data_IF_407127297444
#
_entry.id   IF_407127297444
#
_cell.length_a   1.000
_cell.length_b   1.000
_cell.length_c   1.000
_cell.angle_alpha   90.00
_cell.angle_beta   90.00
_cell.angle_gamma   90.00
#
_symmetry.space_group_name_H-M   'P 1'
#
loop_
_entity.id
_entity.type
_entity.pdbx_description
1 polymer ?
#
# COMPACT_ATOMS: atom_id res chain seq x y z
N UNK A 1 69.76 -21.86 -21.59
CA UNK A 1 69.22 -22.10 -23.36
C UNK A 1 67.40 -21.71 -23.32
N UNK A 2 67.47 -20.26 -23.66
CA UNK A 2 67.48 -19.47 -24.81
C UNK A 2 65.77 -19.64 -25.11
N UNK A 3 65.43 -18.53 -25.36
CA UNK A 3 64.56 -17.28 -25.98
C UNK A 3 62.96 -18.08 -26.13
N UNK A 4 61.62 -17.33 -26.45
CA UNK A 4 62.40 -16.12 -26.59
C UNK A 4 60.92 -15.75 -27.90
N UNK A 5 59.85 -15.25 -27.64
CA UNK A 5 58.83 -14.54 -28.47
C UNK A 5 58.51 -15.55 -29.56
N UNK A 6 57.16 -15.11 -29.48
CA UNK A 6 55.74 -14.76 -30.92
C UNK A 6 54.76 -16.16 -30.90
N UNK A 7 53.72 -16.17 -30.41
CA UNK A 7 52.72 -16.40 -30.78
C UNK A 7 52.14 -15.50 -31.70
N UNK A 8 51.79 -16.08 -33.22
CA UNK A 8 51.08 -15.25 -34.35
C UNK A 8 49.70 -15.73 -34.24
N UNK A 9 48.96 -14.05 -34.44
CA UNK A 9 47.59 -14.31 -34.97
C UNK A 9 47.05 -14.90 -35.53
N UNK A 10 45.85 -15.83 -35.62
CA UNK A 10 45.02 -16.45 -36.24
C UNK A 10 43.63 -16.27 -36.68
N UNK A 11 43.47 -15.24 -37.26
CA UNK A 11 41.97 -14.73 -37.59
C UNK A 11 41.22 -15.91 -37.73
N UNK A 12 40.16 -15.99 -36.61
CA UNK A 12 38.97 -16.52 -37.13
C UNK A 12 38.19 -16.30 -37.24
N UNK A 13 37.19 -15.63 -38.24
CA UNK A 13 35.88 -15.28 -38.35
C UNK A 13 34.84 -16.17 -37.15
N UNK A 14 34.29 -14.96 -36.80
CA UNK A 14 33.13 -15.14 -35.63
C UNK A 14 32.02 -15.03 -36.38
N UNK A 15 31.12 -15.23 -36.88
CA UNK A 15 29.75 -14.70 -37.34
C UNK A 15 28.74 -15.16 -36.15
N UNK A 16 28.11 -14.08 -35.69
CA UNK A 16 27.24 -14.64 -34.59
C UNK A 16 25.79 -15.16 -35.53
N UNK A 17 25.54 -16.73 -35.27
CA UNK A 17 24.59 -17.12 -35.00
C UNK A 17 23.16 -16.61 -35.14
N UNK A 18 22.83 -16.51 -35.95
CA UNK A 18 21.60 -16.31 -36.84
C UNK A 18 20.24 -17.36 -35.87
N UNK A 19 20.71 -18.19 -35.11
CA UNK A 19 19.77 -19.09 -34.72
C UNK A 19 19.13 -18.73 -33.17
N UNK A 20 19.57 -17.80 -32.58
CA UNK A 20 18.45 -16.95 -31.37
C UNK A 20 17.75 -16.09 -31.16
N UNK A 21 17.39 -16.20 -32.48
CA UNK A 21 16.39 -14.79 -32.49
C UNK A 21 15.02 -14.99 -32.87
N UNK A 22 14.90 -16.61 -33.38
CA UNK A 22 13.48 -17.28 -33.42
C UNK A 22 12.63 -17.71 -32.88
N UNK A 23 12.32 -17.69 -31.46
CA UNK A 23 11.65 -17.72 -30.45
C UNK A 23 10.46 -16.82 -29.78
N UNK A 24 11.00 -15.61 -30.43
CA UNK A 24 9.66 -14.26 -29.92
C UNK A 24 8.68 -14.07 -31.94
N UNK A 25 8.19 -14.96 -31.96
CA UNK A 25 7.47 -14.49 -33.19
C UNK A 25 6.14 -15.59 -32.85
N UNK A 26 5.46 -14.50 -32.64
CA UNK A 26 3.74 -14.88 -33.26
C UNK A 26 2.93 -16.11 -33.94
N UNK A 27 1.68 -16.18 -32.69
CA UNK A 27 0.74 -17.26 -32.51
C UNK A 27 -0.20 -16.32 -32.85
N UNK A 28 -0.37 -15.86 -34.81
CA UNK A 28 -1.78 -15.31 -34.81
C UNK A 28 -3.02 -16.67 -35.30
N UNK A 29 -3.63 -16.13 -34.60
CA UNK A 29 -4.93 -17.14 -34.39
C UNK A 29 -5.57 -16.61 -35.47
N UNK A 30 -5.88 -16.80 -37.25
CA UNK A 30 -6.38 -16.07 -37.62
C UNK A 30 -8.04 -17.31 -38.17
N UNK A 31 -9.33 -16.62 -37.15
CA UNK A 31 -10.34 -17.39 -37.84
C UNK A 31 -10.80 -16.14 -39.06
N UNK A 32 -11.03 -16.58 -39.98
CA UNK A 32 -11.80 -16.17 -41.94
C UNK A 32 -12.90 -17.65 -42.04
N UNK A 33 -13.87 -17.67 -42.07
CA UNK A 33 -14.80 -16.93 -42.77
C UNK A 33 -16.16 -17.62 -42.95
N UNK A 34 -17.61 -16.76 -43.12
CA UNK A 34 -17.98 -16.74 -44.42
C UNK A 34 -18.91 -15.53 -43.95
N UNK A 35 -19.26 -15.15 -45.22
CA UNK A 35 -20.21 -13.77 -45.68
C UNK A 35 -21.80 -13.93 -45.52
N UNK A 36 -22.88 -13.01 -45.26
CA UNK A 36 -23.59 -12.87 -46.23
C UNK A 36 -24.82 -11.49 -45.90
N UNK A 37 -24.81 -10.42 -46.51
CA UNK A 37 -25.49 -9.36 -46.83
C UNK A 37 -26.89 -8.85 -45.29
N UNK A 38 -26.83 -7.94 -44.90
CA UNK A 38 -27.71 -6.45 -45.22
C UNK A 38 -27.45 -5.58 -44.07
N UNK A 39 -27.36 -4.30 -44.14
CA UNK A 39 -27.32 -2.77 -43.85
C UNK A 39 -26.23 -2.44 -42.95
N UNK A 40 -25.96 -1.11 -43.35
CA UNK A 40 -24.93 -0.10 -43.09
C UNK A 40 -24.72 0.08 -41.76
N UNK A 41 -23.14 0.85 -41.15
CA UNK A 41 -23.45 1.68 -39.60
C UNK A 41 -23.47 0.53 -38.44
N UNK A 42 -22.69 0.12 -38.50
CA UNK A 42 -21.90 -0.12 -37.12
C UNK A 42 -20.65 0.03 -37.30
N UNK A 43 -20.00 0.88 -36.07
CA UNK A 43 -18.48 1.47 -36.11
C UNK A 43 -17.70 0.27 -36.15
N UNK A 44 -16.95 -0.17 -36.96
CA UNK A 44 -15.77 -1.10 -36.85
C UNK A 44 -14.72 -1.40 -35.83
N UNK A 45 -15.55 -1.81 -34.92
CA UNK A 45 -14.36 -2.17 -33.68
C UNK A 45 -13.11 -2.50 -33.76
N UNK A 46 -12.23 -1.51 -33.27
CA UNK A 46 -11.27 -1.20 -33.17
C UNK A 46 -10.15 -2.24 -32.73
N UNK A 47 -9.81 -3.08 -33.58
CA UNK A 47 -9.09 -4.89 -32.98
C UNK A 47 -7.94 -4.48 -31.84
N UNK A 48 -8.28 -4.10 -30.32
CA UNK A 48 -7.23 -3.72 -29.59
C UNK A 48 -6.44 -5.35 -29.59
N UNK A 49 -5.85 -5.65 -30.58
CA UNK A 49 -4.84 -6.75 -29.89
C UNK A 49 -3.20 -6.84 -28.67
N UNK A 50 -4.59 -7.47 -27.59
CA UNK A 50 -3.36 -7.28 -26.28
C UNK A 50 -2.38 -8.80 -26.74
N UNK A 51 -1.68 -8.19 -26.48
CA UNK A 51 -0.16 -9.45 -26.23
C UNK A 51 0.47 -9.22 -24.84
N UNK A 52 1.14 -10.17 -24.76
CA UNK A 52 2.00 -9.99 -23.10
C UNK A 52 2.62 -8.42 -23.14
N UNK A 53 3.19 -8.13 -24.31
CA UNK A 53 3.60 -6.74 -24.21
C UNK A 53 2.75 -5.62 -24.51
N UNK A 54 1.39 -5.82 -24.27
CA UNK A 54 0.67 -4.73 -24.15
C UNK A 54 -0.01 -4.33 -22.84
N UNK A 55 0.50 -5.28 -21.73
CA UNK A 55 0.11 -5.15 -20.32
C UNK A 55 1.44 -4.19 -19.71
N UNK A 56 1.27 -3.01 -20.01
CA UNK A 56 2.56 -2.22 -20.08
C UNK A 56 3.19 -2.16 -18.88
N UNK A 57 2.14 -1.56 -18.05
CA UNK A 57 2.89 -1.01 -16.77
C UNK A 57 2.53 -2.06 -15.41
N UNK A 58 3.71 -2.12 -15.03
CA UNK A 58 3.45 -2.88 -13.65
C UNK A 58 3.19 -1.81 -12.61
N UNK A 59 2.96 -2.28 -11.58
CA UNK A 59 2.04 -1.85 -10.40
C UNK A 59 1.93 -2.45 -9.66
N UNK A 60 2.16 -1.64 -7.99
CA UNK A 60 2.08 -1.93 -6.79
C UNK A 60 0.51 -2.23 -6.29
N UNK A 61 -0.08 -3.20 -5.22
CA UNK A 61 -0.84 -3.15 -4.75
C UNK A 61 -1.09 -1.54 -3.75
N UNK A 62 -0.28 -1.39 -3.30
CA UNK A 62 -0.16 -0.16 -2.32
C UNK A 62 -0.63 0.98 -3.10
N UNK A 63 -0.51 1.33 -4.26
CA UNK A 63 -0.71 2.60 -5.01
C UNK A 63 -2.04 2.15 -6.08
N UNK A 64 -2.95 1.38 -5.61
CA UNK A 64 -4.43 1.53 -5.33
C UNK A 64 -5.14 2.37 -5.13
N UNK A 65 -5.71 3.64 -6.06
CA UNK A 65 -6.41 4.58 -5.70
C UNK A 65 -7.43 4.88 -5.15
N UNK A 66 -7.53 3.72 -4.28
CA UNK A 66 -8.79 3.56 -3.91
C UNK A 66 -9.30 4.60 -2.90
N UNK A 67 -8.60 5.14 -1.64
CA UNK A 67 -9.34 5.94 -1.29
C UNK A 67 -8.40 7.53 -1.63
N UNK A 68 -8.66 7.81 -2.68
CA UNK A 68 -8.21 8.79 -3.57
C UNK A 68 -9.55 8.97 -4.95
N UNK A 69 -10.31 8.58 -5.14
CA UNK A 69 -11.71 8.10 -5.61
C UNK A 69 -12.43 9.24 -5.60
N UNK A 70 -12.63 10.65 -6.60
CA UNK A 70 -13.47 11.41 -6.41
C UNK A 70 -14.78 10.66 -5.80
N UNK A 71 -15.07 11.26 -4.78
CA UNK A 71 -16.67 11.20 -4.53
C UNK A 71 -17.63 12.28 -5.21
N UNK A 72 -18.70 11.11 -5.92
CA UNK A 72 -19.30 11.75 -6.44
C UNK A 72 -20.53 12.21 -5.69
N UNK A 73 -20.30 13.51 -5.22
CA UNK A 73 -21.23 13.73 -4.20
C UNK A 73 -21.75 14.82 -5.37
N UNK A 74 -23.50 14.56 -5.47
CA UNK A 74 -23.85 15.21 -6.55
C UNK A 74 -24.32 16.87 -5.63
N UNK A 75 -23.08 17.55 -5.37
CA UNK A 75 -23.27 18.91 -4.83
C UNK A 75 -23.55 19.99 -5.69
N UNK A 76 -23.67 19.35 -7.57
CA UNK A 76 -23.58 21.14 -8.25
C UNK A 76 -24.52 20.10 -9.73
N UNK A 77 -25.65 20.38 -9.38
CA UNK A 77 -26.66 20.61 -10.48
C UNK A 77 -26.71 19.47 -12.14
N UNK A 78 -27.74 19.10 -11.79
CA UNK A 78 -28.79 18.28 -12.91
C UNK A 78 -28.36 16.87 -12.73
N UNK A 79 -27.89 16.06 -11.72
CA UNK A 79 -28.49 14.45 -12.13
C UNK A 79 -30.02 14.96 -10.76
N UNK A 80 -31.18 14.46 -11.65
CA UNK A 80 -31.90 14.51 -10.72
C UNK A 80 -32.12 13.42 -10.17
N UNK A 81 -32.27 13.99 -9.06
CA UNK A 81 -32.65 12.44 -7.84
C UNK A 81 -33.77 11.42 -8.46
N UNK A 82 -33.53 10.26 -8.52
CA UNK A 82 -34.64 9.60 -9.25
C UNK A 82 -36.34 9.75 -8.25
N UNK A 83 -36.71 9.71 -9.26
CA UNK A 83 -38.26 10.25 -8.41
C UNK A 83 -38.28 9.16 -7.67
N UNK A 84 -39.30 9.95 -6.10
CA UNK A 84 -39.64 9.08 -5.13
C UNK A 84 -40.02 7.60 -5.81
N UNK A 85 -38.85 6.28 -5.58
CA UNK A 85 -38.95 5.51 -5.87
C UNK A 85 -40.27 4.48 -4.72
N UNK A 86 -41.29 4.26 -5.53
CA UNK A 86 -42.40 3.48 -4.43
C UNK A 86 -42.49 1.75 -4.56
N UNK A 87 -42.02 2.12 -3.49
CA UNK A 87 -41.55 0.50 -2.95
C UNK A 87 -42.61 -0.40 -2.57
N UNK A 88 -43.10 -1.03 -3.14
CA UNK A 88 -44.43 -2.09 -3.33
C UNK A 88 -44.48 -2.57 -1.88
N UNK A 89 -45.87 -2.73 -1.20
CA UNK A 89 -45.58 -3.94 -0.46
C UNK A 89 -45.16 -5.15 -0.40
N UNK A 90 -44.41 -5.77 0.38
CA UNK A 90 -43.88 -7.47 0.04
C UNK A 90 -42.42 -7.25 -0.84
N UNK A 91 -42.28 -6.46 -1.24
CA UNK A 91 -41.06 -5.95 -2.26
C UNK A 91 -40.03 -6.44 -0.94
N UNK A 92 -39.29 -7.61 -1.52
CA UNK A 92 -37.64 -7.58 -1.12
C UNK A 92 -36.75 -7.07 -2.13
N UNK A 93 -35.72 -6.19 -1.44
CA UNK A 93 -34.84 -6.02 -2.56
C UNK A 93 -33.83 -6.85 -2.34
N UNK A 94 -33.76 -8.53 -2.55
CA UNK A 94 -32.60 -9.29 -2.24
C UNK A 94 -31.34 -9.11 -3.20
N UNK A 95 -30.74 -8.67 -4.16
CA UNK A 95 -29.66 -8.45 -4.27
C UNK A 95 -29.80 -6.89 -5.66
N UNK A 96 -28.95 -6.27 -5.72
CA UNK A 96 -28.57 -5.25 -6.73
C UNK A 96 -28.12 -5.86 -7.83
N UNK A 97 -28.74 -6.26 -8.69
CA UNK A 97 -28.49 -7.02 -10.17
C UNK A 97 -28.39 -6.10 -10.81
N UNK A 98 -26.97 -5.69 -11.12
CA UNK A 98 -26.78 -4.23 -12.22
C UNK A 98 -27.32 -4.27 -13.44
N UNK A 99 -27.85 -3.35 -14.14
CA UNK A 99 -28.83 -3.28 -15.31
C UNK A 99 -27.95 -4.34 -16.50
N UNK A 100 -26.73 -4.68 -16.51
CA UNK A 100 -26.04 -5.57 -17.18
C UNK A 100 -25.52 -6.98 -16.60
N UNK A 101 -25.79 -7.50 -17.09
CA UNK A 101 -25.46 -8.71 -16.86
C UNK A 101 -23.68 -9.20 -16.70
N UNK A 102 -23.19 -9.52 -15.73
CA UNK A 102 -21.48 -9.32 -15.75
C UNK A 102 -21.05 -10.72 -15.46
N UNK A 103 -21.29 -11.30 -16.81
CA UNK A 103 -21.17 -12.40 -17.64
C UNK A 103 -19.89 -13.21 -17.08
N UNK A 104 -19.66 -14.00 -15.99
CA UNK A 104 -18.38 -14.92 -15.22
C UNK A 104 -17.83 -14.12 -14.04
N UNK A 105 -18.21 -12.38 -13.82
CA UNK A 105 -17.58 -11.50 -12.99
C UNK A 105 -18.71 -11.46 -11.77
N UNK A 106 -17.98 -11.70 -10.80
CA UNK A 106 -18.59 -11.83 -9.44
C UNK A 106 -18.36 -10.30 -9.01
N UNK A 107 -19.06 -9.69 -8.35
CA UNK A 107 -19.42 -8.63 -8.08
C UNK A 107 -19.10 -8.53 -6.40
N UNK A 108 -17.94 -7.83 -5.50
CA UNK A 108 -17.80 -8.19 -3.72
C UNK A 108 -18.01 -6.36 -3.57
N UNK A 109 -18.53 -6.33 -2.35
CA UNK A 109 -18.61 -5.24 -1.58
C UNK A 109 -17.38 -5.43 -0.82
N UNK A 110 -16.58 -4.43 -0.65
CA UNK A 110 -15.47 -4.47 0.39
C UNK A 110 -16.33 -4.26 1.89
N UNK A 111 -15.54 -4.64 3.13
CA UNK A 111 -16.20 -4.39 4.21
C UNK A 111 -16.27 -2.49 4.71
N UNK A 112 -15.66 -1.69 3.78
CA UNK A 112 -15.51 -0.18 3.71
C UNK A 112 -16.81 0.32 2.65
N UNK A 113 -17.37 -0.08 2.10
CA UNK A 113 -18.32 0.03 1.22
C UNK A 113 -18.22 0.08 -0.42
N UNK A 114 -16.58 0.12 -0.81
CA UNK A 114 -16.18 0.47 -2.25
C UNK A 114 -16.07 -1.32 -2.96
N UNK A 115 -16.73 -1.08 -4.15
CA UNK A 115 -17.15 -1.87 -5.27
C UNK A 115 -15.83 -2.71 -6.09
N UNK A 116 -15.67 -4.38 -5.85
CA UNK A 116 -14.38 -4.82 -6.95
C UNK A 116 -14.83 -5.85 -7.61
N UNK A 117 -14.40 -6.53 -8.27
CA UNK A 117 -14.88 -7.73 -9.42
C UNK A 117 -13.79 -8.57 -9.39
N UNK A 118 -14.38 -9.95 -9.20
CA UNK A 118 -13.71 -11.02 -9.70
C UNK A 118 -14.09 -12.33 -10.81
N UNK A 119 -13.35 -12.19 -11.39
CA UNK A 119 -13.46 -13.39 -12.29
C UNK A 119 -12.24 -14.63 -12.32
N UNK A 120 -13.48 -15.55 -11.45
CA UNK A 120 -13.05 -16.76 -10.60
C UNK A 120 -12.63 -17.86 -11.42
N UNK A 121 -12.96 -17.71 -12.82
CA UNK A 121 -12.47 -18.66 -13.77
C UNK A 121 -10.83 -18.77 -14.09
N UNK A 122 -10.58 -17.15 -14.33
CA UNK A 122 -8.98 -16.69 -14.61
C UNK A 122 -8.27 -16.37 -13.13
N UNK A 123 -8.67 -16.50 -12.05
CA UNK A 123 -8.32 -16.20 -10.83
C UNK A 123 -8.13 -14.73 -10.59
N UNK A 124 -9.43 -13.75 -11.87
CA UNK A 124 -8.40 -12.17 -11.48
C UNK A 124 -9.18 -11.43 -10.49
N UNK A 125 -8.69 -10.54 -10.34
CA UNK A 125 -9.59 -9.21 -9.73
C UNK A 125 -9.23 -7.82 -9.94
N UNK A 126 -10.45 -7.11 -10.11
CA UNK A 126 -10.02 -6.05 -10.43
C UNK A 126 -11.08 -4.57 -9.64
N UNK A 127 -10.71 -3.52 -9.42
CA UNK A 127 -11.48 -2.99 -8.93
C UNK A 127 -12.50 -1.77 -10.08
N UNK A 128 -11.67 -2.08 -11.24
CA UNK A 128 -12.58 -1.63 -12.14
C UNK A 128 -13.83 -2.21 -12.90
N UNK A 129 -14.83 -1.11 -12.81
CA UNK A 129 -16.49 -2.20 -13.66
C UNK A 129 -16.20 -2.60 -14.50
N UNK A 130 -16.04 -4.38 -14.97
CA UNK A 130 -16.21 -4.89 -16.03
C UNK A 130 -17.17 -4.68 -16.91
N UNK A 131 -17.78 -3.34 -17.57
CA UNK A 131 -19.35 -3.35 -18.30
C UNK A 131 -18.32 -3.28 -20.08
N UNK A 132 -19.37 -4.24 -20.84
CA UNK A 132 -18.89 -3.72 -21.99
C UNK A 132 -17.55 -4.26 -22.52
N UNK A 133 -17.30 -3.18 -23.41
CA UNK A 133 -15.65 -2.94 -23.82
C UNK A 133 -14.36 -3.61 -22.88
N UNK A 134 -14.53 -3.29 -21.55
CA UNK A 134 -13.91 -3.00 -20.27
C UNK A 134 -13.82 -4.90 -20.26
N UNK A 135 -14.76 -5.16 -19.77
CA UNK A 135 -14.84 -6.54 -19.88
C UNK A 135 -14.18 -7.45 -20.54
N UNK A 136 -13.88 -7.20 -21.82
CA UNK A 136 -13.43 -7.74 -22.92
C UNK A 136 -11.72 -7.78 -22.92
N UNK A 137 -11.66 -6.40 -22.78
CA UNK A 137 -9.97 -6.19 -22.19
C UNK A 137 -9.41 -6.79 -21.05
N UNK A 138 -9.96 -6.91 -20.33
CA UNK A 138 -9.52 -7.47 -18.81
C UNK A 138 -9.51 -8.94 -18.97
N UNK A 139 -10.73 -9.42 -19.36
CA UNK A 139 -10.43 -11.09 -20.03
C UNK A 139 -9.15 -11.28 -20.48
N UNK A 140 -9.29 -10.98 -22.03
CA UNK A 140 -8.06 -10.86 -23.00
C UNK A 140 -7.18 -10.94 -22.17
N UNK A 141 -6.54 -9.75 -21.65
CA UNK A 141 -5.68 -9.78 -20.77
C UNK A 141 -5.10 -10.87 -19.90
N UNK A 142 -6.19 -11.03 -18.82
CA UNK A 142 -5.97 -12.89 -18.13
C UNK A 142 -5.98 -13.51 -18.87
N UNK A 143 -6.46 -13.69 -19.83
CA UNK A 143 -5.95 -15.12 -20.12
C UNK A 143 -4.51 -14.93 -20.74
N UNK A 144 -4.00 -14.03 -21.54
CA UNK A 144 -2.71 -14.03 -21.85
C UNK A 144 -1.69 -13.79 -20.72
N UNK A 145 -1.81 -13.67 -19.78
CA UNK A 145 -1.54 -13.45 -18.46
C UNK A 145 -1.16 -14.47 -17.52
N UNK A 146 -3.20 -15.46 -17.48
CA UNK A 146 -2.81 -16.57 -17.04
C UNK A 146 -1.75 -17.86 -18.19
N UNK A 147 -1.69 -17.86 -18.95
CA UNK A 147 -0.63 -19.05 -19.72
C UNK A 147 0.50 -18.75 -19.59
N UNK A 148 1.48 -17.57 -19.34
CA UNK A 148 2.38 -17.46 -19.22
C UNK A 148 3.49 -17.78 -17.81
N UNK A 149 2.56 -17.82 -16.50
CA UNK A 149 3.00 -18.92 -15.66
C UNK A 149 2.46 -20.51 -16.03
N UNK A 150 1.65 -20.48 -16.19
CA UNK A 150 1.12 -22.10 -16.58
C UNK A 150 2.27 -22.73 -17.63
N UNK A 151 3.06 -22.10 -18.67
CA UNK A 151 4.22 -22.50 -18.91
C UNK A 151 5.48 -22.43 -18.08
N UNK A 152 5.49 -21.94 -16.84
CA UNK A 152 6.67 -22.13 -16.19
C UNK A 152 6.96 -22.87 -14.58
N UNK A 153 5.46 -22.62 -13.84
CA UNK A 153 4.87 -23.42 -12.73
C UNK A 153 3.09 -23.47 -12.71
N UNK A 154 3.03 -24.51 -12.19
CA UNK A 154 1.36 -25.27 -13.01
C UNK A 154 0.48 -24.64 -11.45
N UNK A 155 0.75 -23.68 -10.56
CA UNK A 155 0.34 -23.38 -9.55
C UNK A 155 -0.49 -22.88 -8.99
N UNK A 156 -1.99 -23.28 -8.15
CA UNK A 156 -3.41 -23.09 -8.22
C UNK A 156 -3.40 -22.15 -7.27
N UNK A 157 -2.50 -21.65 -6.91
CA UNK A 157 -2.23 -20.81 -5.80
C UNK A 157 -2.06 -19.31 -6.16
N UNK A 158 -1.76 -18.61 -7.66
CA UNK A 158 -1.94 -17.74 -7.97
C UNK A 158 -2.89 -16.92 -8.52
N UNK A 159 -3.24 -15.54 -8.11
CA UNK A 159 -4.19 -14.52 -8.44
C UNK A 159 -3.65 -13.74 -9.01
N UNK A 160 -4.36 -12.86 -10.06
CA UNK A 160 -3.94 -12.15 -11.09
C UNK A 160 -4.67 -11.13 -10.44
N UNK A 161 -3.75 -9.58 -10.18
CA UNK A 161 -4.53 -8.18 -10.33
C UNK A 161 -4.72 -7.62 -11.34
N UNK A 162 -5.62 -6.88 -11.97
CA UNK A 162 -5.37 -6.09 -13.23
C UNK A 162 -6.53 -4.53 -12.70
N UNK A 163 -5.57 -3.69 -13.46
CA UNK A 163 -6.13 -1.96 -13.65
C UNK A 163 -6.02 -2.02 -14.54
N UNK A 164 -6.89 -0.28 -14.85
CA UNK A 164 -7.02 0.01 -16.10
C UNK A 164 -6.95 1.69 -15.76
N UNK A 165 -5.47 2.56 -15.59
CA UNK A 165 -5.53 3.79 -15.08
C UNK A 165 -6.41 4.54 -15.98
N UNK A 166 -6.86 5.34 -15.51
CA UNK A 166 -8.15 6.59 -15.65
C UNK A 166 -7.68 7.59 -17.06
N UNK A 167 -6.14 7.41 -16.91
CA UNK A 167 -5.52 8.54 -17.93
C UNK A 167 -5.95 7.97 -19.58
N UNK A 168 -6.62 6.94 -19.64
CA UNK A 168 -6.89 6.42 -21.39
C UNK A 168 -6.18 6.24 -22.09
N UNK A 169 -4.80 6.09 -21.82
CA UNK A 169 -4.07 5.14 -21.90
C UNK A 169 -4.23 3.76 -22.02
N UNK A 170 -4.48 2.98 -23.02
CA UNK A 170 -5.01 1.51 -23.05
C UNK A 170 -4.66 0.78 -22.48
N UNK A 171 -3.64 0.86 -21.71
CA UNK A 171 -2.50 0.37 -21.07
C UNK A 171 -3.18 -0.41 -19.72
N UNK A 172 -3.35 -1.73 -19.71
CA UNK A 172 -3.52 -2.63 -18.61
C UNK A 172 -2.67 -2.77 -17.69
N UNK A 173 -2.85 -2.19 -16.29
CA UNK A 173 -1.84 -2.75 -15.01
C UNK A 173 -1.60 -3.83 -14.25
N UNK A 174 -0.80 -4.54 -14.04
CA UNK A 174 -0.90 -5.80 -13.91
C UNK A 174 0.14 -6.43 -12.84
N UNK A 175 -0.02 -7.35 -11.95
CA UNK A 175 1.06 -7.78 -11.16
C UNK A 175 0.03 -9.61 -10.58
N UNK A 176 0.99 -9.90 -10.24
CA UNK A 176 0.94 -11.70 -9.52
C UNK A 176 0.53 -11.27 -8.04
N UNK A 177 -0.10 -12.57 -7.22
CA UNK A 177 -0.40 -12.56 -6.25
C UNK A 177 0.26 -13.74 -6.27
N UNK A 178 1.15 -14.30 -5.50
CA UNK A 178 1.34 -15.65 -4.28
C UNK A 178 1.06 -15.95 -3.26
N UNK A 179 0.04 -16.66 -3.22
CA UNK A 179 -0.76 -17.06 -1.92
C UNK A 179 0.29 -17.75 -1.17
N UNK A 180 1.06 -18.77 -1.80
CA UNK A 180 1.89 -20.02 -1.05
C UNK A 180 3.11 -18.77 0.05
N UNK A 181 3.71 -18.06 -0.48
CA UNK A 181 4.55 -17.41 -0.40
C UNK A 181 4.06 -15.99 -0.38
N UNK A 182 3.31 -15.55 0.16
CA UNK A 182 2.42 -14.17 0.63
C UNK A 182 3.27 -13.31 -0.01
N UNK A 183 3.74 -12.68 -1.31
CA UNK A 183 4.20 -11.92 -1.85
C UNK A 183 3.64 -11.62 -3.58
N UNK A 184 4.19 -10.41 -4.08
CA UNK A 184 3.52 -10.01 -5.65
C UNK A 184 4.68 -10.39 -6.16
N UNK A 185 4.82 -10.57 -7.65
CA UNK A 185 5.81 -10.78 -8.29
C UNK A 185 5.11 -10.25 -10.23
N UNK A 186 5.47 -10.74 -10.96
CA UNK A 186 5.80 -10.41 -12.45
C UNK A 186 6.31 -11.62 -13.53
N UNK A 187 5.30 -11.23 -14.71
CA UNK A 187 5.73 -12.43 -15.59
C UNK A 187 7.40 -12.01 -16.42
N UNK A 188 7.72 -10.95 -16.35
CA UNK A 188 8.27 -10.23 -16.52
C UNK A 188 10.13 -9.97 -15.60
N UNK A 189 10.89 -9.82 -16.05
CA UNK A 189 12.38 -9.36 -15.15
C UNK A 189 11.81 -7.45 -15.17
N UNK A 190 11.86 -7.23 -14.02
CA UNK A 190 11.00 -5.99 -13.33
C UNK A 190 12.37 -5.18 -12.61
N UNK A 191 12.97 -3.93 -12.91
CA UNK A 191 13.50 -3.12 -11.59
C UNK A 191 12.51 -2.77 -10.81
N UNK A 192 13.08 -2.06 -9.64
CA UNK A 192 12.68 -1.55 -8.67
C UNK A 192 12.36 -0.26 -8.86
N UNK A 193 12.77 0.27 -9.90
CA UNK A 193 12.86 1.68 -10.07
C UNK A 193 11.53 2.07 -10.87
N UNK A 194 11.23 0.92 -11.90
CA UNK A 194 10.27 0.87 -12.49
C UNK A 194 9.07 0.73 -11.90
N UNK A 195 8.76 -0.09 -10.55
CA UNK A 195 8.00 -0.53 -9.57
C UNK A 195 8.01 1.18 -8.52
N UNK A 196 8.58 1.80 -8.68
CA UNK A 196 8.61 3.29 -7.74
C UNK A 196 9.35 2.89 -6.35
N UNK A 197 9.89 1.91 -6.62
CA UNK A 197 10.50 1.36 -5.14
C UNK A 197 12.24 1.81 -4.60
N UNK A 198 12.69 2.15 -4.03
CA UNK A 198 13.65 1.96 -3.59
C UNK A 198 14.92 1.24 -3.77
N UNK A 199 15.73 1.20 -3.86
CA UNK A 199 16.87 0.27 -3.84
C UNK A 199 16.91 -0.71 -3.14
N UNK A 200 17.22 -2.03 -2.58
CA UNK A 200 17.36 -3.12 -1.36
C UNK A 200 18.30 -3.52 -1.28
N UNK A 201 19.07 -3.49 0.00
CA UNK A 201 20.31 -3.91 0.40
C UNK A 201 20.50 -5.70 0.28
N UNK A 202 19.56 -6.69 -0.15
CA UNK A 202 19.44 -7.43 0.22
C UNK A 202 18.11 -8.28 -0.41
N UNK A 203 18.09 -9.48 -0.83
CA UNK A 203 16.67 -9.96 -1.58
C UNK A 203 15.83 -10.22 -0.27
N UNK A 204 16.50 -10.84 1.05
CA UNK A 204 15.33 -11.14 2.08
C UNK A 204 14.87 -9.53 2.34
N UNK A 205 15.45 -8.59 1.96
CA UNK A 205 14.77 -7.24 2.09
C UNK A 205 13.78 -6.89 1.15
N UNK A 206 14.19 -7.36 -0.03
CA UNK A 206 12.92 -6.86 -1.29
C UNK A 206 12.07 -7.94 -0.70
N UNK A 207 12.24 -9.15 -0.60
CA UNK A 207 10.81 -9.93 -0.07
C UNK A 207 10.00 -9.71 0.99
N UNK A 208 10.81 -9.19 2.13
CA UNK A 208 9.91 -8.25 2.88
C UNK A 208 9.27 -7.37 2.46
N UNK A 209 9.69 -6.05 1.83
CA UNK A 209 9.10 -5.64 1.23
C UNK A 209 7.97 -5.58 0.13
N UNK A 210 7.83 -6.85 -0.57
CA UNK A 210 7.02 -7.39 -1.67
C UNK A 210 5.82 -8.07 -0.85
N UNK A 211 6.55 -8.82 0.65
CA UNK A 211 5.71 -9.44 1.35
C UNK A 211 4.02 -8.25 1.78
N UNK A 212 4.72 -6.62 2.11
CA UNK A 212 4.19 -5.98 2.69
C UNK A 212 3.02 -5.52 1.37
N UNK A 213 3.01 -5.72 -0.02
CA UNK A 213 2.61 -5.29 -1.01
C UNK A 213 1.66 -6.54 -1.00
N UNK A 214 1.48 -7.71 -1.10
CA UNK A 214 0.79 -8.62 -0.60
C UNK A 214 -0.59 -8.22 0.52
N UNK A 215 -0.12 -7.53 1.61
CA UNK A 215 -0.88 -7.44 2.38
C UNK A 215 -1.58 -6.59 2.03
N UNK A 216 -1.40 -5.44 1.49
CA UNK A 216 -2.27 -4.29 0.48
C UNK A 216 -3.35 -4.54 -0.30
N UNK A 217 -2.29 -6.08 -1.16
CA UNK A 217 -3.72 -6.62 -2.11
C UNK A 217 -5.24 -7.31 -0.94
N UNK A 218 -4.71 -8.13 -0.20
CA UNK A 218 -4.99 -8.47 0.50
C UNK A 218 -6.72 -7.35 1.35
N UNK A 219 -5.84 -6.52 2.03
CA UNK A 219 -6.89 -5.54 2.36
C UNK A 219 -7.44 -5.06 1.58
N UNK A 220 -7.30 -4.82 0.12
CA UNK A 220 -7.94 -4.20 -0.58
C UNK A 220 -8.71 -4.67 -1.13
N UNK A 221 -8.71 -6.49 -1.73
CA UNK A 221 -9.62 -7.50 -1.93
C UNK A 221 -9.86 -8.33 -0.93
N UNK A 222 -10.24 -8.24 0.11
CA UNK A 222 -10.86 -9.46 0.89
C UNK A 222 -12.05 -10.48 0.48
N UNK A 223 -12.74 -9.96 0.22
CA UNK A 223 -14.18 -10.74 -0.01
C UNK A 223 -14.09 -12.30 -1.12
N UNK A 224 -13.25 -12.20 -1.53
CA UNK A 224 -13.26 -13.82 -2.14
C UNK A 224 -12.21 -14.26 -1.86
N UNK A 225 -11.29 -14.07 -0.69
CA UNK A 225 -10.05 -14.98 0.12
C UNK A 225 -10.81 -16.01 0.88
N UNK A 226 -9.80 -16.97 1.31
CA UNK A 226 -10.27 -18.17 1.99
C UNK A 226 -9.23 -17.23 3.20
N UNK A 227 -9.73 -17.84 4.03
CA UNK A 227 -8.85 -17.32 5.60
C UNK A 227 -7.81 -18.48 6.07
N UNK A 228 -6.44 -17.44 6.07
CA UNK A 228 -4.73 -18.04 6.50
C UNK A 228 -5.05 -18.45 8.12
N UNK A 229 -4.95 -19.31 8.93
CA UNK A 229 -5.19 -19.84 10.27
C UNK A 229 -3.44 -19.20 10.82
N UNK A 230 -2.65 -19.68 10.11
CA UNK A 230 -1.23 -19.55 9.81
C UNK A 230 -0.66 -18.27 10.21
N UNK A 231 -0.87 -17.28 8.96
CA UNK A 231 -1.04 -15.68 9.25
C UNK A 231 -1.48 -15.34 10.65
N UNK A 232 -2.74 -15.71 10.90
CA UNK A 232 -3.34 -15.76 11.99
C UNK A 232 -2.65 -15.65 12.90
N UNK A 233 -1.89 -16.23 13.23
CA UNK A 233 -1.29 -17.25 14.61
C UNK A 233 0.11 -16.47 14.88
N UNK A 234 0.65 -16.36 13.55
CA UNK A 234 2.06 -15.47 13.34
C UNK A 234 1.88 -14.04 13.90
N UNK A 235 0.74 -13.64 13.51
CA UNK A 235 0.45 -12.23 13.87
C UNK A 235 0.30 -12.54 15.51
N UNK A 236 -0.50 -12.80 15.63
CA UNK A 236 -0.72 -13.14 17.31
C UNK A 236 0.26 -13.07 17.86
N UNK A 237 1.47 -13.59 17.55
CA UNK A 237 3.07 -14.42 18.27
C UNK A 237 3.28 -12.74 18.33
N UNK A 238 3.85 -11.80 17.00
CA UNK A 238 4.08 -10.46 16.76
C UNK A 238 3.51 -9.88 17.74
N UNK A 239 1.98 -9.37 17.71
CA UNK A 239 1.55 -8.86 18.76
C UNK A 239 2.09 -8.88 20.53
N UNK A 240 2.20 -10.28 20.59
CA UNK A 240 2.14 -10.74 21.91
C UNK A 240 3.96 -10.34 22.20
N UNK A 241 4.61 -10.32 21.37
CA UNK A 241 6.02 -10.43 21.34
C UNK A 241 6.40 -8.52 21.55
N UNK A 242 5.97 -8.00 20.59
CA UNK A 242 5.52 -5.85 21.00
C UNK A 242 5.02 -5.83 22.05
N UNK A 243 4.21 -6.16 22.45
CA UNK A 243 3.55 -6.02 23.86
C UNK A 243 4.62 -5.99 24.94
N UNK A 244 5.41 -7.39 25.11
CA UNK A 244 5.84 -7.71 26.10
C UNK A 244 7.46 -6.58 25.97
N UNK A 245 7.61 -6.30 24.58
CA UNK A 245 8.93 -5.01 23.97
C UNK A 245 8.68 -3.95 24.44
N UNK A 246 7.31 -3.69 25.05
CA UNK A 246 6.59 -1.91 25.16
C UNK A 246 7.29 -1.99 26.47
N UNK A 247 6.57 -2.90 27.06
CA UNK A 247 6.87 -3.32 28.29
C UNK A 247 8.14 -3.11 28.96
N UNK A 248 8.77 -3.45 28.10
CA UNK A 248 10.01 -4.34 28.91
C UNK A 248 11.36 -2.95 28.73
N UNK A 249 10.88 -2.43 27.15
CA UNK A 249 12.02 -1.76 26.78
C UNK A 249 11.35 -0.27 26.23
N UNK A 250 11.59 0.82 26.99
CA UNK A 250 11.62 2.26 26.73
C UNK A 250 11.39 2.60 25.54
N UNK A 251 12.38 1.84 24.34
CA UNK A 251 13.17 1.77 22.92
C UNK A 251 12.52 0.87 21.50
N UNK A 252 11.30 0.36 22.14
CA UNK A 252 10.37 -0.58 21.48
C UNK A 252 10.20 0.30 19.80
N UNK A 253 10.33 -0.91 19.39
CA UNK A 253 10.36 -0.25 17.78
C UNK A 253 9.00 -0.59 17.11
N UNK A 254 8.32 -1.55 18.31
CA UNK A 254 7.01 -1.94 18.20
C UNK A 254 5.65 -0.46 17.85
N UNK A 255 5.27 -0.76 16.45
CA UNK A 255 3.84 0.27 15.87
C UNK A 255 3.19 0.82 17.07
N UNK A 256 2.77 0.23 18.18
CA UNK A 256 1.82 -0.10 19.19
C UNK A 256 2.47 0.00 20.50
N UNK A 257 1.62 0.33 21.67
CA UNK A 257 1.82 0.30 23.25
C UNK A 257 1.39 -1.36 23.26
N UNK A 258 1.66 -1.94 24.53
CA UNK A 258 1.07 -3.09 25.02
C UNK A 258 -0.37 -3.19 25.28
N UNK A 259 -0.39 -2.29 25.26
CA UNK A 259 -2.10 -2.30 25.40
C UNK A 259 -2.85 -2.35 24.28
N UNK A 260 -2.55 -1.36 23.55
CA UNK A 260 -2.98 -1.76 22.09
C UNK A 260 -2.62 -3.52 21.07
N UNK A 261 -1.57 -3.70 21.68
CA UNK A 261 -1.11 -5.08 21.18
C UNK A 261 -1.96 -6.02 21.74
N UNK A 262 -2.57 -6.16 22.97
CA UNK A 262 -3.41 -6.79 23.86
C UNK A 262 -5.05 -6.61 23.73
N UNK A 263 -5.22 -5.87 23.12
CA UNK A 263 -6.68 -4.76 22.26
C UNK A 263 -6.95 -5.60 20.98
N UNK A 264 -5.87 -5.34 19.87
CA UNK A 264 -5.84 -6.44 18.80
C UNK A 264 -6.07 -7.96 18.67
N UNK A 265 -5.14 -8.26 19.51
CA UNK A 265 -5.35 -9.73 20.00
C UNK A 265 -6.57 -10.22 20.74
N UNK A 266 -6.88 -9.38 21.39
CA UNK A 266 -9.04 -9.37 21.79
C UNK A 266 -9.84 -9.28 20.81
N UNK A 267 -9.70 -8.62 19.84
CA UNK A 267 -10.58 -8.39 18.58
C UNK A 267 -10.63 -9.27 17.63
N UNK A 268 -9.22 -10.22 17.56
CA UNK A 268 -8.71 -10.98 16.41
C UNK A 268 -9.47 -12.57 16.98
N UNK A 269 -9.18 -12.75 18.30
CA UNK A 269 -9.93 -14.12 18.76
C UNK A 269 -11.53 -13.58 18.76
N UNK A 270 -12.49 -12.42 18.90
CA UNK A 270 -13.12 -12.60 18.59
C UNK A 270 -14.26 -12.82 17.01
N UNK A 271 -13.28 -12.91 16.55
CA UNK A 271 -13.72 -13.33 14.93
C UNK A 271 -13.86 -14.85 15.23
N UNK A 272 -12.74 -16.07 15.85
CA UNK A 272 -12.32 -17.06 15.73
C UNK A 272 -13.99 -17.30 16.11
N UNK A 273 -14.89 -17.03 17.48
CA UNK A 273 -16.46 -17.16 17.91
C UNK A 273 -17.46 -17.00 17.01
N UNK A 274 -17.19 -15.84 15.81
CA UNK A 274 -18.02 -16.43 15.13
C UNK A 274 -18.09 -16.88 14.02
N UNK A 275 -17.98 -18.05 13.84
CA UNK A 275 -17.92 -19.50 13.07
C UNK A 275 -18.76 -19.26 11.65
N UNK A 276 -19.40 -17.84 11.11
CA UNK A 276 -20.35 -18.11 10.56
C UNK A 276 -19.43 -16.97 8.99
N UNK A 277 -19.16 -17.92 8.09
CA UNK A 277 -18.94 -17.52 6.57
C UNK A 277 -18.71 -16.41 6.21
N UNK A 278 -20.58 -15.20 6.70
CA UNK A 278 -20.49 -13.94 6.59
C UNK A 278 -19.03 -13.22 6.87
N UNK A 279 -18.65 -13.66 7.95
CA UNK A 279 -17.83 -12.31 8.41
C UNK A 279 -16.49 -12.42 8.31
N UNK A 280 -16.06 -13.56 7.37
CA UNK A 280 -14.62 -13.80 6.67
C UNK A 280 -14.12 -12.57 6.10
N UNK A 281 -14.37 -11.42 5.49
CA UNK A 281 -14.15 -10.23 4.57
C UNK A 281 -13.58 -9.30 5.38
N UNK A 282 -14.72 -9.21 6.98
CA UNK A 282 -14.24 -8.39 7.77
C UNK A 282 -13.06 -8.51 8.44
N UNK A 283 -12.60 -9.79 8.79
CA UNK A 283 -11.56 -10.80 9.29
C UNK A 283 -10.12 -10.20 9.13
N UNK A 284 -10.45 -10.99 7.66
CA UNK A 284 -9.34 -10.63 6.38
C UNK A 284 -8.87 -9.50 6.34
N UNK A 285 -9.78 -8.22 5.98
CA UNK A 285 -9.44 -6.82 6.51
C UNK A 285 -8.39 -6.67 7.29
N UNK A 286 -8.98 -6.58 8.22
CA UNK A 286 -8.35 -6.44 9.72
C UNK A 286 -6.69 -7.30 10.20
N UNK A 287 -6.93 -8.35 9.29
CA UNK A 287 -5.26 -9.23 10.04
C UNK A 287 -4.39 -8.19 8.76
N UNK A 288 -5.14 -8.58 7.20
CA UNK A 288 -4.47 -7.42 6.42
C UNK A 288 -3.48 -6.57 6.92
N UNK A 289 -4.40 -5.43 7.17
CA UNK A 289 -3.98 -3.75 7.49
C UNK A 289 -3.22 -4.00 8.96
N UNK A 290 -3.55 -4.82 9.71
CA UNK A 290 -2.21 -5.61 10.59
C UNK A 290 -0.77 -6.05 10.29
N UNK A 291 -0.93 -6.99 9.39
CA UNK A 291 -0.08 -7.44 8.55
C UNK A 291 0.92 -5.93 7.73
N UNK A 292 -0.25 -4.99 7.31
CA UNK A 292 0.43 -4.06 6.20
C UNK A 292 1.47 -3.65 7.23
N UNK A 293 0.43 -3.05 8.23
CA UNK A 293 1.03 -2.18 9.36
C UNK A 293 2.90 -2.44 9.97
N UNK A 294 2.96 -3.84 9.59
CA UNK A 294 3.74 -4.51 10.77
C UNK A 294 5.69 -4.99 9.55
N UNK A 295 5.04 -4.81 7.79
CA UNK A 295 5.32 -4.62 7.16
C UNK A 295 6.11 -3.89 6.81
N UNK A 296 5.58 -2.13 7.03
CA UNK A 296 5.68 -1.51 6.95
C UNK A 296 7.02 -0.64 7.94
N UNK A 297 6.78 -1.18 8.92
CA UNK A 297 7.88 -1.13 10.59
C UNK A 297 8.61 -1.43 9.85
N UNK A 298 8.52 -2.81 9.64
CA UNK A 298 9.92 -4.01 9.07
C UNK A 298 10.56 -3.20 8.45
N UNK A 299 9.79 -2.92 7.19
CA UNK A 299 10.89 -2.23 5.96
C UNK A 299 11.83 -1.20 6.91
N UNK A 300 11.06 0.21 7.55
CA UNK A 300 11.90 1.46 8.02
C UNK A 300 12.90 0.43 9.11
N UNK A 301 12.48 -0.11 9.41
CA UNK A 301 13.65 -0.43 10.48
C UNK A 301 14.60 -1.62 10.10
N UNK A 302 14.88 -1.43 9.23
CA UNK A 302 15.67 -2.71 8.34
C UNK A 302 15.20 -3.60 8.68
N UNK A 303 14.69 -4.04 9.05
CA UNK A 303 14.08 -5.78 9.67
C UNK A 303 15.08 -6.58 8.65
N UNK A 304 16.12 -7.08 9.44
CA UNK A 304 16.64 -8.95 8.77
C UNK A 304 17.85 -8.53 7.91
N UNK A 305 17.98 -7.23 7.93
CA UNK A 305 19.10 -6.57 7.61
C UNK A 305 20.51 -7.16 8.60
N UNK A 306 21.88 -6.54 8.21
CA UNK A 306 23.05 -6.97 8.84
C UNK A 306 22.55 -6.15 10.71
N UNK A 307 22.57 -4.96 10.12
CA UNK A 307 22.60 -3.65 10.79
C UNK A 307 21.01 -3.22 11.20
N UNK A 308 20.04 -4.11 11.85
CA UNK A 308 18.66 -3.18 11.64
C UNK A 308 18.87 -2.18 13.05
N UNK A 309 17.44 -1.53 12.58
CA UNK A 309 17.15 -0.36 14.01
C UNK A 309 16.31 -1.15 14.47
N UNK A 310 16.99 -1.55 15.94
CA UNK A 310 16.22 -2.11 17.11
C UNK A 310 15.79 -0.48 18.46
N UNK A 311 16.24 0.32 18.18
CA UNK A 311 15.80 1.80 18.92
C UNK A 311 15.36 2.59 17.86
N UNK A 312 14.04 3.24 18.54
CA UNK A 312 13.96 4.35 17.12
C UNK A 312 14.80 5.15 17.56
N UNK A 313 15.64 5.76 18.63
CA UNK A 313 16.43 6.82 19.10
C UNK A 313 17.92 6.32 17.97
N UNK A 314 18.67 5.06 17.62
CA UNK A 314 19.68 4.60 17.05
C UNK A 314 20.04 5.52 15.39
N UNK A 315 20.66 6.43 15.25
CA UNK A 315 21.13 7.17 14.33
C UNK A 315 20.73 8.36 14.41
N UNK A 316 20.50 8.44 16.05
CA UNK A 316 19.38 10.34 16.29
C UNK A 316 20.49 11.25 15.99
N UNK A 317 21.42 10.88 16.71
CA UNK A 317 22.91 11.95 16.16
C UNK A 317 23.38 11.94 14.87
N UNK A 318 23.21 11.16 14.11
CA UNK A 318 24.08 11.41 12.75
C UNK A 318 22.58 12.05 12.49
N UNK A 319 21.12 12.12 12.73
CA UNK A 319 20.18 12.41 11.57
C UNK A 319 20.01 14.61 12.68
N UNK A 320 20.36 14.12 13.36
CA UNK A 320 19.96 15.59 13.79
C UNK A 320 21.80 16.36 13.27
N UNK A 321 22.88 15.82 13.39
CA UNK A 321 23.79 16.82 12.83
C UNK A 321 23.81 16.87 11.07
N UNK A 322 23.07 15.88 10.38
CA UNK A 322 22.81 16.31 9.05
C UNK A 322 21.53 17.27 8.41
N UNK A 323 20.55 17.31 9.86
CA UNK A 323 19.52 18.61 9.55
C UNK A 323 19.99 19.74 10.26
N UNK A 324 21.48 19.77 11.19
CA UNK A 324 21.70 21.33 11.59
C UNK A 324 22.56 22.36 10.45
N UNK A 325 21.75 23.34 10.31
CA UNK A 325 22.32 23.83 9.40
C UNK A 325 22.75 25.22 10.43
N UNK A 326 23.90 25.63 10.22
CA UNK A 326 24.94 26.57 10.79
C UNK A 326 24.33 27.94 10.17
N UNK A 327 24.13 28.90 11.15
CA UNK A 327 23.48 29.91 11.05
C UNK A 327 23.28 30.59 11.92
N UNK A 328 24.12 32.17 11.44
CA UNK A 328 24.22 33.17 12.80
C UNK A 328 22.66 33.81 13.17
N UNK A 329 21.54 33.95 12.26
CA UNK A 329 20.41 34.24 12.63
C UNK A 329 19.42 33.26 13.24
N UNK A 330 20.09 31.83 13.16
CA UNK A 330 19.96 30.81 13.76
C UNK A 330 19.88 30.73 15.55
N UNK A 331 21.45 30.58 15.50
CA UNK A 331 21.93 31.23 16.85
C UNK A 331 21.85 32.56 17.71
N UNK A 332 21.18 33.38 17.01
CA UNK A 332 20.54 34.61 17.54
C UNK A 332 19.21 34.51 17.90
N UNK A 333 18.56 33.85 17.32
CA UNK A 333 17.29 33.63 17.77
C UNK A 333 16.94 31.97 19.01
N UNK A 334 18.25 31.13 19.45
CA UNK A 334 18.68 30.42 20.14
C UNK A 334 18.51 31.32 21.87
N UNK A 335 19.60 32.43 21.20
CA UNK A 335 20.01 32.95 22.38
C UNK A 335 18.43 33.98 22.71
N UNK A 336 17.67 34.63 22.00
CA UNK A 336 16.54 34.65 21.93
C UNK A 336 15.19 34.10 23.23
N UNK A 337 15.16 32.88 22.11
CA UNK A 337 14.28 31.93 22.98
C UNK A 337 15.03 30.88 23.85
N UNK A 338 15.95 31.36 24.72
CA UNK A 338 16.68 31.20 25.97
C UNK A 338 17.23 29.17 25.50
N UNK A 339 17.78 29.10 24.73
CA UNK A 339 17.62 27.33 23.98
C UNK A 339 16.48 26.97 23.61
N UNK A 340 15.37 26.92 24.16
CA UNK A 340 13.88 26.29 23.80
C UNK A 340 14.16 25.56 22.37
N UNK A 341 14.14 26.81 21.17
CA UNK A 341 14.01 26.03 19.71
C UNK A 341 14.62 25.02 19.73
N UNK A 342 16.36 25.01 20.00
CA UNK A 342 16.70 24.04 20.00
C UNK A 342 16.38 22.34 20.87
N UNK A 343 15.91 22.44 21.85
CA UNK A 343 15.25 21.67 22.95
C UNK A 343 14.23 20.94 21.67
N UNK A 344 13.68 21.87 21.55
CA UNK A 344 12.16 20.97 20.82
C UNK A 344 12.54 20.46 19.53
N UNK A 345 13.74 21.52 18.91
CA UNK A 345 13.91 21.14 17.50
C UNK A 345 14.57 19.36 18.11
N UNK A 346 15.30 19.09 18.78
CA UNK A 346 15.74 17.71 19.30
C UNK A 346 14.69 16.84 19.21
N UNK A 347 13.71 17.38 19.93
CA UNK A 347 12.83 16.22 20.46
C UNK A 347 11.88 15.79 19.51
N UNK A 348 11.36 17.01 18.33
CA UNK A 348 11.44 16.44 16.94
C UNK A 348 11.87 15.67 15.67
N UNK A 349 13.49 16.16 16.23
CA UNK A 349 13.97 14.88 15.15
C UNK A 349 14.25 13.89 16.25
N UNK A 350 14.35 13.55 17.47
CA UNK A 350 14.10 12.27 18.36
C UNK A 350 12.45 11.91 17.70
N UNK A 351 11.47 12.13 17.38
CA UNK A 351 9.88 11.60 17.60
C UNK A 351 9.63 11.39 15.73
N UNK A 352 10.56 11.99 14.71
CA UNK A 352 10.86 11.92 13.53
C UNK A 352 12.08 11.11 12.67
N UNK A 353 12.86 10.41 14.28
CA UNK A 353 13.88 9.82 13.41
C UNK A 353 13.44 8.09 12.45
N UNK A 354 13.77 8.07 11.88
CA UNK A 354 14.10 7.29 10.33
C UNK A 354 12.73 7.52 9.89
N UNK A 355 11.88 8.58 9.65
CA UNK A 355 10.44 9.15 8.97
C UNK A 355 9.47 8.59 9.12
N UNK A 356 9.14 7.55 10.77
CA UNK A 356 8.58 7.03 11.62
C UNK A 356 7.85 7.90 12.17
N UNK A 357 6.58 8.95 12.36
CA UNK A 357 5.95 9.47 13.42
C UNK A 357 5.14 8.44 14.20
N UNK A 358 5.15 7.69 15.11
CA UNK A 358 4.14 7.59 16.35
C UNK A 358 3.43 7.61 17.17
N UNK A 359 2.13 7.76 16.27
CA UNK A 359 1.01 8.51 16.92
C UNK A 359 1.13 9.08 18.41
N UNK A 360 1.63 7.86 19.13
CA UNK A 360 1.78 8.04 21.07
C UNK A 360 2.82 8.69 21.09
N UNK A 361 3.91 8.82 20.86
CA UNK A 361 4.75 10.12 20.72
C UNK A 361 4.65 10.99 20.34
N UNK A 362 3.89 11.31 19.18
CA UNK A 362 3.57 12.51 18.83
C UNK A 362 2.47 13.00 19.89
N UNK A 363 1.59 12.45 20.34
CA UNK A 363 0.65 12.91 21.29
C UNK A 363 1.36 13.06 22.62
N UNK A 364 1.91 12.31 22.90
CA UNK A 364 2.35 13.16 24.34
C UNK A 364 3.21 14.31 24.21
N UNK A 365 3.93 14.19 23.04
CA UNK A 365 4.81 15.72 22.54
C UNK A 365 3.86 17.01 22.68
N UNK A 366 2.86 16.64 21.85
CA UNK A 366 1.86 17.70 21.53
C UNK A 366 1.12 18.09 22.90
N UNK A 367 0.89 16.89 23.71
CA UNK A 367 0.34 17.87 25.09
C UNK A 367 1.27 18.26 26.22
N UNK A 368 2.27 17.70 25.97
CA UNK A 368 3.77 18.60 26.84
C UNK A 368 3.77 20.05 26.69
N UNK A 369 3.86 19.91 24.86
CA UNK A 369 3.95 21.37 24.36
C UNK A 369 3.24 22.61 24.69
N UNK A 370 1.54 22.08 24.62
CA UNK A 370 0.20 22.40 24.84
C UNK A 370 0.50 23.36 26.04
N UNK A 371 0.91 22.27 27.28
CA UNK A 371 1.07 22.27 28.77
C UNK A 371 1.77 23.54 29.08
N UNK A 372 3.40 23.46 28.51
CA UNK A 372 3.98 24.73 28.75
C UNK A 372 4.05 26.06 27.74
N UNK A 373 2.99 25.81 26.65
CA UNK A 373 2.61 27.26 26.43
C UNK A 373 1.42 27.79 27.19
N UNK A 374 0.55 27.09 27.42
CA UNK A 374 -0.38 27.75 28.82
C UNK A 374 0.10 27.92 29.57
N UNK A 375 1.42 27.83 30.48
CA UNK A 375 2.12 27.86 31.67
C UNK A 375 3.11 29.16 31.00
N UNK A 376 3.61 29.20 29.98
CA UNK A 376 4.19 30.84 29.56
C UNK A 376 3.09 31.53 29.31
N UNK A 377 1.86 31.37 28.78
CA UNK A 377 0.80 32.18 29.13
C UNK A 377 0.18 33.31 29.92
N UNK A 378 0.54 32.15 31.02
CA UNK A 378 0.02 32.34 32.78
C UNK A 378 0.98 33.34 33.28
N UNK A 379 2.25 32.84 33.07
CA UNK A 379 3.89 33.67 33.96
C UNK A 379 3.60 35.17 33.09
N UNK A 380 3.75 35.04 31.74
CA UNK A 380 3.05 36.23 30.54
C UNK A 380 2.31 37.37 31.10
N UNK A 381 1.36 36.98 31.53
CA UNK A 381 -0.11 37.39 32.08
C UNK A 381 0.23 37.67 33.89
N UNK A 382 1.03 37.16 34.04
CA UNK A 382 1.07 37.14 35.70
C UNK A 382 2.29 38.63 35.98
N UNK A 383 3.28 38.69 34.60
CA UNK A 383 4.48 39.36 34.87
C UNK A 383 3.44 40.64 34.55
N UNK A 384 2.66 40.93 33.32
CA UNK A 384 2.49 41.92 32.56
C UNK A 384 1.23 42.58 33.70
N UNK A 385 0.58 41.69 34.44
CA UNK A 385 -0.38 42.32 35.17
C UNK A 385 0.20 42.78 36.85
N UNK A 386 1.13 42.12 37.18
CA UNK A 386 2.42 42.60 38.28
C UNK A 386 3.01 43.89 37.70
N UNK A 387 3.31 44.38 36.42
CA UNK A 387 4.02 45.59 36.30
C UNK A 387 2.87 46.41 35.71
N UNK A 388 1.60 46.06 35.71
CA UNK A 388 0.71 47.34 35.14
C UNK A 388 -0.25 48.03 36.49
N UNK A 389 -0.43 46.76 37.32
CA UNK A 389 -1.07 47.38 38.33
C UNK A 389 -0.63 46.75 39.98
N UNK A 390 0.63 46.55 40.38
CA UNK A 390 1.60 46.27 41.40
C UNK A 390 1.47 44.92 41.86
N UNK A 391 2.29 44.66 42.83
CA UNK A 391 2.40 42.95 43.32
C UNK A 391 0.68 42.04 43.51
N UNK A 392 0.35 43.36 44.66
CA UNK A 392 -1.52 42.51 45.34
C UNK A 392 -2.33 42.21 43.69
N UNK A 393 -2.28 43.18 42.90
CA UNK A 393 -3.12 42.67 41.98
C UNK A 393 -2.62 41.40 41.44
N UNK A 394 -1.80 41.08 41.01
CA UNK A 394 -1.46 39.78 40.29
C UNK A 394 -1.06 38.60 41.10
N UNK A 395 -1.23 38.65 42.37
CA UNK A 395 -1.29 37.71 43.53
C UNK A 395 -2.87 36.87 43.29
N UNK A 396 -4.10 38.03 43.20
CA UNK A 396 -4.96 37.58 42.91
C UNK A 396 -6.17 37.29 41.84
N UNK A 397 -4.52 37.40 40.68
CA UNK A 397 -5.30 36.60 39.54
C UNK A 397 -4.82 35.34 39.67
N UNK A 398 -3.12 34.79 40.16
CA UNK A 398 -3.12 34.06 40.19
C UNK A 398 -4.17 32.98 41.15
N UNK A 399 -4.53 33.42 42.19
CA UNK A 399 -5.62 32.63 43.14
C UNK A 399 -6.99 32.16 42.54
N UNK A 400 -7.37 32.62 41.21
CA UNK A 400 -8.71 33.31 40.59
C UNK A 400 -8.50 32.19 39.47
N UNK A 401 -7.28 31.70 38.69
CA UNK A 401 -7.11 30.73 37.74
C UNK A 401 -6.56 29.38 38.47
#
# INVERSE_FOLDING_TARGET
MLEGDRETKGELSSRPNAQRKTIAESITMSIIQEKANTTPDVPLVAKVTLNVSNARKLVLPSTNNRYNQPVSIAVNNKVALPKAQLISPWTRVVSFSPPIPLIGWECHVHPEGDKYYRYARLRTVTPVSPLNLVARILEQAATVLIEAPRSAQGDNTIEIYLNIPESGKNAVQYCYIDHTNRQVFWARATSTVELGLESFESDGFLKSALTGEYWNHLENFPCHQIFWADAEDELKGILGHGAIDDLTSPGSTCPWSAKECAEYTSIIEKFKTCDHNEHVPYRVVSIARLWAMIARVRHINQYGLTSPRLDPLQGLFENYQSQKKASFKIALGEIFCFGMSRSTFTRLTALWNGRVGYQRHWHRFFEEMHGNWINMGVLSLVIWTHNLYGGDAALALVHRM
#
